data_IF_831918720850
#
_entry.id   IF_831918720850
#
_cell.length_a   1.000
_cell.length_b   1.000
_cell.length_c   1.000
_cell.angle_alpha   90.00
_cell.angle_beta   90.00
_cell.angle_gamma   90.00
#
_symmetry.space_group_name_H-M   'P 1'
#
loop_
_entity.id
_entity.type
_entity.pdbx_description
1 polymer ?
#
# COMPACT_ATOMS: atom_id res chain seq x y z
N UNK A 1 -2.51 -9.91 -9.35
CA UNK A 1 -3.72 -10.20 -8.50
C UNK A 1 -4.08 -9.54 -7.45
N UNK A 2 -4.39 -9.20 -6.79
CA UNK A 2 -4.70 -8.40 -5.42
C UNK A 2 -5.15 -9.48 -4.81
N UNK A 3 -4.31 -9.67 -3.32
CA UNK A 3 -4.44 -10.38 -2.56
C UNK A 3 -5.40 -10.41 -1.54
N UNK A 4 -5.87 -8.96 -1.70
CA UNK A 4 -6.58 -8.21 -0.18
C UNK A 4 -8.02 -9.22 -0.72
N UNK A 5 -8.21 -9.75 -2.20
CA UNK A 5 -9.18 -10.34 -2.34
C UNK A 5 -9.74 -11.86 -2.44
N UNK A 6 -8.56 -12.33 -1.72
CA UNK A 6 -8.58 -13.99 -1.47
C UNK A 6 -8.92 -14.50 -0.32
N UNK A 7 -9.47 -13.89 0.85
CA UNK A 7 -10.46 -14.30 1.79
C UNK A 7 -11.50 -14.65 1.88
N UNK A 8 -11.89 -15.65 2.26
CA UNK A 8 -13.29 -15.94 2.33
C UNK A 8 -13.32 -17.14 3.34
N UNK A 9 -14.79 -17.05 4.42
CA UNK A 9 -15.18 -17.76 5.36
C UNK A 9 -15.50 -19.12 4.55
N UNK A 10 -14.87 -20.08 5.49
CA UNK A 10 -15.94 -21.41 4.89
C UNK A 10 -17.20 -21.63 5.92
N UNK A 11 -18.18 -21.94 4.88
CA UNK A 11 -19.43 -21.77 5.37
C UNK A 11 -19.67 -23.68 5.68
N UNK A 12 -20.44 -24.11 6.71
CA UNK A 12 -20.21 -25.62 6.51
C UNK A 12 -22.50 -25.22 7.55
N UNK A 13 -23.45 -25.81 6.83
CA UNK A 13 -24.51 -26.07 6.92
C UNK A 13 -24.55 -27.06 6.97
N UNK A 14 -25.26 -28.04 8.39
CA UNK A 14 -25.80 -29.49 7.74
C UNK A 14 -26.11 -30.28 6.91
N UNK A 15 -25.15 -31.18 6.46
CA UNK A 15 -25.95 -31.57 5.61
C UNK A 15 -25.63 -31.13 3.55
N UNK A 16 -25.05 -29.67 3.94
CA UNK A 16 -24.37 -29.45 2.72
C UNK A 16 -22.61 -29.42 1.97
N UNK A 17 -22.47 -29.59 0.93
CA UNK A 17 -20.91 -29.52 1.03
C UNK A 17 -20.42 -27.94 1.41
N UNK A 18 -19.47 -27.68 1.81
CA UNK A 18 -18.33 -26.80 2.69
C UNK A 18 -18.74 -25.26 1.45
N UNK A 19 -19.19 -24.41 1.70
CA UNK A 19 -18.97 -23.09 0.56
C UNK A 19 -17.96 -21.86 1.01
N UNK A 20 -17.60 -21.65 0.62
CA UNK A 20 -16.04 -20.84 0.85
C UNK A 20 -17.25 -19.19 0.58
N UNK A 21 -17.47 -18.50 1.18
CA UNK A 21 -18.17 -17.13 1.19
C UNK A 21 -17.09 -16.15 1.23
N UNK A 22 -16.70 -15.37 0.08
CA UNK A 22 -15.70 -14.22 -0.25
C UNK A 22 -15.86 -13.16 0.93
N UNK A 23 -14.98 -12.54 1.00
CA UNK A 23 -15.42 -11.13 1.91
C UNK A 23 -15.56 -10.21 1.47
N UNK A 24 -14.52 -9.95 0.60
CA UNK A 24 -14.25 -8.83 -0.42
C UNK A 24 -16.04 -8.36 -0.65
N UNK A 25 -17.36 -8.97 -1.24
CA UNK A 25 -18.14 -8.40 -1.50
C UNK A 25 -18.56 -7.16 -0.44
N UNK A 26 -18.50 -8.03 0.95
CA UNK A 26 -19.27 -7.00 1.86
C UNK A 26 -18.17 -6.19 2.86
N UNK A 27 -16.81 -6.39 2.17
CA UNK A 27 -15.69 -5.46 2.79
C UNK A 27 -15.72 -3.87 1.90
N UNK A 28 -15.83 -4.35 0.15
CA UNK A 28 -15.70 -3.10 -0.64
C UNK A 28 -16.13 -1.81 -0.44
N UNK A 29 -17.86 -1.62 0.36
CA UNK A 29 -18.37 -0.55 0.38
C UNK A 29 -18.34 -0.08 1.85
N UNK A 30 -17.81 -0.61 2.41
CA UNK A 30 -17.17 -0.24 3.71
C UNK A 30 -16.59 1.57 3.81
N UNK A 31 -17.65 2.63 4.22
CA UNK A 31 -17.03 3.98 4.01
C UNK A 31 -15.69 4.53 4.75
N UNK A 32 -15.24 3.17 5.06
CA UNK A 32 -13.46 3.68 5.93
C UNK A 32 -12.83 3.60 4.89
N UNK A 33 -12.59 2.28 3.78
CA UNK A 33 -12.05 3.11 2.73
C UNK A 33 -12.03 4.19 1.98
N UNK A 34 -13.26 5.15 1.81
CA UNK A 34 -13.19 6.17 1.15
C UNK A 34 -12.14 7.55 2.07
N UNK A 35 -11.78 6.79 2.98
CA UNK A 35 -11.39 7.73 4.20
C UNK A 35 -9.80 7.92 3.63
N UNK A 36 -9.14 8.80 3.41
CA UNK A 36 -7.74 9.40 3.50
C UNK A 36 -7.00 9.40 4.55
N UNK A 37 -7.99 9.50 5.35
CA UNK A 37 -6.72 9.33 7.03
C UNK A 37 -6.76 8.14 7.42
N UNK A 38 -8.12 6.81 7.10
CA UNK A 38 -7.59 5.53 7.12
C UNK A 38 -6.17 4.61 6.53
N UNK A 39 -6.20 5.73 5.18
CA UNK A 39 -4.88 5.11 4.05
C UNK A 39 -3.73 5.66 4.53
N UNK A 40 -3.88 6.77 5.18
CA UNK A 40 -2.34 7.88 5.80
C UNK A 40 -2.03 6.88 6.81
N UNK A 41 -3.51 6.12 7.54
CA UNK A 41 -2.75 5.78 8.91
C UNK A 41 -2.12 4.67 8.42
N UNK A 42 -2.84 3.45 7.74
CA UNK A 42 -2.42 2.11 7.09
C UNK A 42 -1.41 2.27 6.81
N UNK A 43 -0.87 3.35 5.72
CA UNK A 43 1.12 3.39 5.12
C UNK A 43 1.91 3.55 5.90
N UNK A 44 0.87 4.61 7.12
CA UNK A 44 2.36 4.88 8.06
C UNK A 44 2.81 3.72 8.64
N UNK A 45 1.68 2.64 9.56
CA UNK A 45 1.99 1.66 9.78
C UNK A 45 2.56 0.26 9.15
N UNK A 46 2.07 0.32 7.89
CA UNK A 46 3.03 -0.76 7.26
C UNK A 46 4.45 -0.03 6.64
N UNK A 47 4.95 0.63 6.66
CA UNK A 47 6.43 1.42 6.67
C UNK A 47 7.19 1.62 7.54
N UNK A 48 6.01 1.82 8.99
CA UNK A 48 7.09 1.24 10.11
C UNK A 48 7.19 0.29 10.58
N UNK A 49 6.03 -0.63 10.69
CA UNK A 49 6.04 -2.03 11.28
C UNK A 49 7.13 -3.12 10.59
N UNK A 50 7.80 -3.16 9.83
CA UNK A 50 8.93 -3.57 9.13
C UNK A 50 9.90 -3.21 9.70
N UNK A 51 10.27 -1.69 10.45
CA UNK A 51 11.68 -1.44 11.04
C UNK A 51 11.71 -1.89 12.09
N UNK A 52 13.08 -2.77 12.06
CA UNK A 52 13.30 -3.68 13.54
C UNK A 52 14.17 -2.50 14.55
N UNK A 53 13.58 -1.31 14.30
CA UNK A 53 14.53 -0.27 15.05
C UNK A 53 13.26 1.12 14.45
N UNK A 54 12.07 1.37 15.37
CA UNK A 54 11.14 2.37 14.81
C UNK A 54 11.60 3.76 14.44
N UNK A 55 12.57 4.08 14.88
CA UNK A 55 13.65 5.42 14.96
C UNK A 55 14.44 5.12 15.51
N UNK A 56 15.50 5.54 14.53
CA UNK A 56 17.11 5.15 14.76
C UNK A 56 17.42 6.25 15.40
N UNK A 57 18.00 6.04 16.82
CA UNK A 57 18.70 6.87 17.80
C UNK A 57 19.86 7.94 17.05
N UNK A 58 20.16 8.73 17.54
CA UNK A 58 21.36 10.26 16.54
C UNK A 58 22.37 9.38 17.22
N UNK A 59 22.61 9.13 17.88
CA UNK A 59 23.91 8.46 18.44
C UNK A 59 24.27 7.02 17.82
N UNK A 60 23.54 6.51 17.42
CA UNK A 60 23.14 5.20 16.39
C UNK A 60 23.84 5.41 15.26
N UNK A 61 22.84 6.28 14.56
CA UNK A 61 22.72 6.97 13.31
C UNK A 61 24.44 7.53 12.48
N UNK A 62 25.13 8.33 13.60
CA UNK A 62 26.26 8.81 13.46
C UNK A 62 27.35 7.73 14.01
N UNK A 63 27.41 6.43 14.37
CA UNK A 63 27.91 5.71 14.75
C UNK A 63 28.25 4.13 13.01
N UNK A 64 27.19 4.70 12.67
CA UNK A 64 27.50 3.99 11.19
C UNK A 64 28.04 4.99 10.34
N UNK A 65 28.92 4.14 9.48
CA UNK A 65 29.54 4.29 8.28
C UNK A 65 28.58 5.08 6.99
N UNK A 66 29.40 6.19 6.13
CA UNK A 66 29.04 6.86 5.38
C UNK A 66 28.25 6.13 4.58
N UNK A 67 28.89 4.39 3.92
CA UNK A 67 28.21 3.90 3.22
C UNK A 67 26.84 3.19 3.84
N UNK A 68 26.87 2.81 5.37
CA UNK A 68 26.23 2.34 5.76
C UNK A 68 24.68 2.92 5.49
N UNK A 69 24.45 4.23 5.96
CA UNK A 69 23.94 5.55 5.84
C UNK A 69 22.85 5.53 4.77
N UNK A 70 24.16 5.22 3.81
CA UNK A 70 23.16 5.58 2.56
C UNK A 70 22.52 4.40 2.47
N UNK A 71 22.93 3.01 2.12
CA UNK A 71 22.36 1.67 1.71
C UNK A 71 20.96 1.64 2.88
N UNK A 72 21.00 2.11 4.56
CA UNK A 72 19.73 2.40 5.16
C UNK A 72 18.78 3.11 4.45
N UNK A 73 19.25 4.36 3.75
CA UNK A 73 18.56 5.20 3.17
C UNK A 73 17.69 5.06 1.52
N UNK A 74 18.61 4.08 0.63
CA UNK A 74 18.32 3.61 -0.48
C UNK A 74 17.43 2.20 0.00
N UNK A 75 17.33 1.16 1.31
CA UNK A 75 16.32 0.41 1.65
C UNK A 75 14.99 0.86 2.14
N UNK A 76 15.10 2.22 2.48
CA UNK A 76 13.83 3.01 3.19
C UNK A 76 13.22 3.42 2.53
N UNK A 77 13.45 3.87 1.26
CA UNK A 77 13.25 4.28 -0.09
C UNK A 77 12.41 3.60 -0.95
N UNK A 78 12.95 2.11 -0.64
CA UNK A 78 12.99 1.22 -1.70
C UNK A 78 11.54 0.33 -1.48
N UNK A 79 11.73 0.68 0.35
CA UNK A 79 10.33 -0.42 0.53
C UNK A 79 8.88 0.71 0.68
N UNK A 80 9.40 2.36 0.95
CA UNK A 80 8.46 2.99 0.61
C UNK A 80 7.74 2.87 -0.67
N UNK A 81 8.34 2.82 -1.82
CA UNK A 81 8.22 2.55 -3.31
C UNK A 81 7.45 1.53 -3.45
N UNK A 82 7.70 0.31 -3.06
CA UNK A 82 7.03 -1.07 -3.06
C UNK A 82 5.93 -1.03 -2.55
N UNK A 83 5.64 -0.21 -1.27
CA UNK A 83 3.93 -0.13 -0.08
C UNK A 83 3.56 0.90 -1.34
N UNK A 84 3.96 2.01 -1.54
CA UNK A 84 2.82 2.62 -2.31
C UNK A 84 2.17 2.62 -3.39
N UNK A 85 2.85 1.40 -4.26
CA UNK A 85 2.60 0.98 -5.67
C UNK A 85 1.43 -0.33 -5.07
N UNK A 86 1.74 -0.53 -4.14
CA UNK A 86 0.54 -2.06 -3.27
C UNK A 86 -0.83 -0.90 -2.69
N UNK A 87 -0.58 -0.26 -2.34
CA UNK A 87 -1.73 0.85 -1.80
C UNK A 87 -2.23 1.61 -2.41
N UNK A 88 -1.82 2.04 -3.85
CA UNK A 88 -2.55 2.92 -4.63
C UNK A 88 -2.70 1.59 -5.54
N UNK A 89 -2.40 0.31 -5.38
CA UNK A 89 -3.27 -0.39 -6.34
C UNK A 89 -4.77 -0.50 -5.60
N UNK A 90 -4.31 -0.87 -4.39
CA UNK A 90 -5.06 -1.49 -3.35
C UNK A 90 -6.78 -0.19 -3.58
N UNK A 91 -6.10 1.06 -3.24
CA UNK A 91 -7.19 2.25 -3.36
C UNK A 91 -7.61 1.87 -4.55
N UNK A 92 -7.52 1.85 -5.67
CA UNK A 92 -8.21 1.84 -7.16
C UNK A 92 -9.13 0.80 -6.80
N UNK A 93 -8.73 -0.16 -6.20
CA UNK A 93 -9.33 -1.66 -6.35
C UNK A 93 -10.50 -1.63 -5.24
N UNK A 94 -10.57 -0.91 -3.95
CA UNK A 94 -11.22 0.10 -3.75
C UNK A 94 -12.57 0.32 -4.07
N UNK A 95 -12.30 1.37 -5.15
CA UNK A 95 -13.18 2.16 -6.48
C UNK A 95 -12.77 3.22 -5.64
N UNK A 96 -11.72 3.87 -5.05
CA UNK A 96 -11.34 5.11 -4.99
C UNK A 96 -10.75 5.74 -6.17
N UNK A 97 -11.81 7.24 -6.66
CA UNK A 97 -11.07 8.04 -7.45
C UNK A 97 -9.34 8.25 -7.93
N UNK A 98 -9.04 8.22 -9.05
CA UNK A 98 -7.77 8.89 -9.80
C UNK A 98 -7.26 9.84 -9.04
N UNK A 99 -7.97 11.02 -8.57
CA UNK A 99 -7.31 12.16 -8.03
C UNK A 99 -7.52 11.97 -6.34
N UNK A 100 -7.65 11.23 -5.65
CA UNK A 100 -7.26 10.63 -4.41
C UNK A 100 -6.14 10.15 -4.28
N UNK A 101 -6.41 9.02 -5.35
CA UNK A 101 -5.18 8.32 -5.43
C UNK A 101 -3.94 8.91 -5.83
N UNK A 102 -3.88 10.03 -6.89
CA UNK A 102 -2.78 10.45 -6.80
C UNK A 102 -2.45 11.90 -5.89
N UNK A 103 -3.34 12.14 -5.11
CA UNK A 103 -2.73 13.18 -3.84
C UNK A 103 -2.74 12.09 -2.89
N UNK A 104 -2.69 11.19 -2.32
CA UNK A 104 -1.76 10.14 -1.71
C UNK A 104 -0.76 9.87 -2.28
N UNK A 105 -0.45 9.72 -3.39
CA UNK A 105 0.74 8.91 -3.87
C UNK A 105 1.75 10.51 -3.59
N UNK A 106 1.17 11.72 -4.47
CA UNK A 106 2.14 12.70 -4.10
C UNK A 106 2.40 13.26 -3.07
N UNK A 107 1.92 13.09 -2.10
CA UNK A 107 2.05 13.18 -0.26
C UNK A 107 3.07 12.06 0.25
N UNK A 108 2.74 11.04 0.11
CA UNK A 108 3.60 10.11 0.30
C UNK A 108 4.92 10.02 -0.19
N UNK A 109 5.19 10.25 -1.41
CA UNK A 109 6.41 10.42 -2.42
C UNK A 109 7.25 11.16 -1.73
N UNK A 110 6.85 12.56 -1.20
CA UNK A 110 7.54 13.42 -0.74
C UNK A 110 7.53 13.05 0.73
N UNK A 111 7.20 12.51 1.55
CA UNK A 111 7.31 12.05 3.08
C UNK A 111 8.51 11.05 2.87
N UNK A 112 8.62 10.14 2.23
CA UNK A 112 9.69 9.01 1.53
C UNK A 112 10.63 9.55 0.61
N UNK A 113 10.97 10.89 0.49
CA UNK A 113 12.05 11.56 -0.33
C UNK A 113 12.53 10.19 -1.43
N UNK A 114 11.30 9.90 -2.57
CA UNK A 114 11.02 9.05 -3.83
C UNK A 114 12.09 9.60 -4.69
N UNK A 115 12.71 9.40 -5.43
CA UNK A 115 12.95 9.99 -6.66
C UNK A 115 11.97 10.12 -7.85
N UNK A 116 12.03 11.11 -8.37
CA UNK A 116 11.10 11.62 -9.90
C UNK A 116 11.34 10.26 -10.65
N UNK A 117 11.76 9.62 -10.68
CA UNK A 117 12.08 7.97 -12.13
C UNK A 117 10.82 7.65 -11.29
N UNK A 118 11.28 6.88 -9.90
CA UNK A 118 10.69 6.59 -8.98
C UNK A 118 8.70 7.10 -9.36
N UNK A 119 8.38 7.99 -8.47
CA UNK A 119 7.32 9.03 -8.66
C UNK A 119 6.26 8.60 -10.12
N UNK A 120 7.55 8.50 -10.90
CA UNK A 120 6.75 8.71 -12.38
C UNK A 120 6.52 7.18 -12.53
N UNK A 121 7.23 6.20 -12.30
CA UNK A 121 6.92 4.58 -12.01
C UNK A 121 5.46 4.77 -11.86
N UNK A 122 5.21 5.02 -10.12
CA UNK A 122 3.86 4.72 -9.80
C UNK A 122 3.10 5.21 -10.53
N UNK A 123 2.87 6.57 -11.00
CA UNK A 123 2.08 7.37 -11.74
C UNK A 123 1.52 6.80 -12.90
N UNK A 124 2.31 6.43 -13.32
CA UNK A 124 2.51 5.20 -15.14
C UNK A 124 1.79 4.19 -14.35
N UNK A 125 2.05 3.56 -13.90
CA UNK A 125 1.38 2.23 -12.91
C UNK A 125 -0.27 2.75 -12.91
N UNK A 126 -0.56 3.66 -11.67
CA UNK A 126 -1.57 4.16 -11.59
C UNK A 126 -2.61 4.68 -12.43
N UNK A 127 -2.12 5.13 -14.27
CA UNK A 127 -2.50 5.44 -15.13
C UNK A 127 -3.27 4.46 -15.72
N UNK A 128 -2.35 3.21 -15.95
CA UNK A 128 -2.44 1.84 -16.48
C UNK A 128 -3.56 1.25 -15.70
N UNK A 129 -3.82 1.04 -14.57
CA UNK A 129 -4.06 0.09 -13.74
C UNK A 129 -6.12 0.83 -13.78
N UNK A 130 -6.23 2.01 -14.33
CA UNK A 130 -7.70 2.28 -15.16
C UNK A 130 -8.14 2.08 -16.07
N UNK A 131 -7.24 1.22 -16.82
CA UNK A 131 -8.21 0.78 -18.42
C UNK A 131 -8.66 -0.46 -18.15
N UNK A 132 -8.16 -1.26 -17.12
CA UNK A 132 -8.47 -2.53 -16.99
C UNK A 132 -9.75 -2.80 -16.45
N UNK A 133 -10.32 -1.53 -16.26
CA UNK A 133 -11.84 -2.03 -15.64
C UNK A 133 -12.84 -1.64 -16.91
N UNK A 134 -12.67 -2.01 -18.09
CA UNK A 134 -13.19 -2.54 -19.62
C UNK A 134 -13.62 -3.82 -20.02
N UNK A 135 -13.00 -4.94 -19.00
CA UNK A 135 -13.04 -6.75 -19.67
C UNK A 135 -13.73 -7.13 -18.89
N UNK A 136 -14.35 -6.86 -17.38
CA UNK A 136 -14.74 -7.83 -16.98
C UNK A 136 -16.23 -7.46 -16.51
#
# INVERSE_FOLDING_TARGET
>A
MNMCFTFFLEVNKDGEEVMRQFIVPYLRDQPIWKSLRFWNAAFFDAVHGEREIPAIPRDMWHSWSPQEQSEYQECDKNSTFGKLGTFVSNMKAFGLDNDICREFLQKMSTIGDLSEEQIALLENSLAQAGEDKRSR
#
